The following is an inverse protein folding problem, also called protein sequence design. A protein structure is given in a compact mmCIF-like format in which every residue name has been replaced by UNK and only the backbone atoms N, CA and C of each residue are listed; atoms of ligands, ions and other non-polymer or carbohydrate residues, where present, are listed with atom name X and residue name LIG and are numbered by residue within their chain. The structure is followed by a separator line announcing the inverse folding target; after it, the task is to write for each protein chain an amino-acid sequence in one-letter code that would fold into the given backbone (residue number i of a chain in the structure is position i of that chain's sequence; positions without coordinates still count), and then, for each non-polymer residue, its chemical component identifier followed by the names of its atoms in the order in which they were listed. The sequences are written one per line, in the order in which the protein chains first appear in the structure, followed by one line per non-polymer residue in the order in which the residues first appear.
data_IF_533785034017
#
_entry.id   IF_533785034017
#
_cell.length_a   1.000
_cell.length_b   1.000
_cell.length_c   1.000
_cell.angle_alpha   90.00
_cell.angle_beta   90.00
_cell.angle_gamma   90.00
#
_symmetry.space_group_name_H-M   'P 1'
#
loop_
_entity.id
_entity.type
_entity.pdbx_description
1 polymer ?
#
# COMPACT_ATOMS: atom_id res chain seq x y z
N UNK A 1 31.97 4.76 -3.90
CA UNK A 1 31.01 3.69 -3.44
C UNK A 1 29.64 4.71 -3.28
N UNK A 2 28.75 4.18 -4.94
CA UNK A 2 27.63 4.32 -4.16
C UNK A 2 26.60 4.37 -3.02
N UNK A 3 26.40 5.78 -2.30
CA UNK A 3 25.41 6.09 -1.23
C UNK A 3 24.01 5.39 -1.43
N UNK A 4 23.53 5.04 -2.22
CA UNK A 4 22.13 4.42 -2.51
C UNK A 4 21.84 3.66 -4.14
N UNK A 5 21.19 2.28 -3.59
CA UNK A 5 21.52 1.39 -4.79
C UNK A 5 19.94 1.11 -5.27
N UNK A 6 19.74 0.98 -5.73
CA UNK A 6 18.73 0.50 -7.15
C UNK A 6 18.77 -0.54 -7.20
N UNK A 7 17.69 -2.34 -6.89
CA UNK A 7 17.85 -3.34 -7.33
C UNK A 7 16.27 -3.46 -8.12
N UNK A 8 16.41 -3.78 -9.25
CA UNK A 8 14.65 -3.80 -9.99
C UNK A 8 13.52 -4.75 -9.42
N UNK A 9 14.34 -5.55 -8.92
CA UNK A 9 13.29 -6.76 -8.04
C UNK A 9 13.89 -7.77 -6.86
N UNK A 10 13.33 -8.58 -6.04
CA UNK A 10 13.97 -9.39 -5.61
C UNK A 10 12.97 -10.50 -5.73
N UNK A 11 13.41 -11.89 -6.86
CA UNK A 11 12.87 -12.82 -7.04
C UNK A 11 13.85 -14.12 -6.38
N UNK A 12 15.25 -13.84 -6.19
CA UNK A 12 15.97 -14.87 -5.63
C UNK A 12 16.34 -14.90 -3.82
N UNK A 13 17.58 -16.04 -3.73
CA UNK A 13 18.18 -15.65 -2.06
C UNK A 13 18.96 -15.11 -2.73
N UNK A 14 20.03 -15.45 -4.22
CA UNK A 14 21.19 -14.57 -4.25
C UNK A 14 21.21 -12.96 -4.53
N UNK A 15 20.04 -12.72 -5.08
CA UNK A 15 19.50 -11.18 -5.31
C UNK A 15 19.10 -10.38 -3.76
N UNK A 16 18.34 -11.21 -3.19
CA UNK A 16 18.06 -10.84 -1.55
C UNK A 16 19.24 -10.72 -0.53
N UNK A 17 20.44 -11.89 -0.80
CA UNK A 17 21.51 -11.55 -0.05
C UNK A 17 22.43 -10.89 -0.43
N UNK A 18 22.30 -10.46 -1.89
CA UNK A 18 22.92 -9.02 -1.91
C UNK A 18 22.07 -8.22 -1.34
N UNK A 19 21.21 -7.54 -1.76
CA UNK A 19 20.47 -6.54 -1.08
C UNK A 19 20.90 -6.35 0.32
N UNK A 20 20.86 -7.25 1.04
CA UNK A 20 20.60 -7.04 2.61
C UNK A 20 21.78 -6.85 3.45
N UNK A 21 22.74 -7.60 2.45
CA UNK A 21 23.97 -7.37 2.51
C UNK A 21 24.93 -5.76 2.60
N UNK A 22 24.44 -5.49 1.46
CA UNK A 22 24.27 -3.56 1.27
C UNK A 22 23.60 -2.67 2.29
N UNK A 23 22.89 -3.35 2.61
CA UNK A 23 21.96 -2.50 3.80
C UNK A 23 22.68 -2.68 4.75
N UNK A 24 22.98 -3.62 5.05
CA UNK A 24 23.93 -3.62 6.73
C UNK A 24 25.30 -3.43 6.54
N UNK A 25 25.60 -2.76 5.51
CA UNK A 25 27.03 -1.57 5.04
C UNK A 25 27.18 -0.51 5.12
N UNK A 26 25.43 -0.30 5.54
CA UNK A 26 25.41 1.22 5.62
C UNK A 26 24.96 1.95 3.80
N UNK A 27 24.55 0.93 3.11
CA UNK A 27 23.63 1.65 1.92
C UNK A 27 22.57 1.61 1.89
N UNK A 28 21.45 2.93 1.49
CA UNK A 28 20.56 2.98 0.93
C UNK A 28 19.71 2.17 -0.09
N UNK A 29 19.11 1.14 0.33
CA UNK A 29 19.13 -0.10 -1.12
C UNK A 29 17.23 0.03 -1.22
N UNK A 30 17.08 0.27 -2.26
CA UNK A 30 15.62 0.55 -2.74
C UNK A 30 15.44 -1.18 -3.72
N UNK A 31 14.14 -1.50 -3.48
CA UNK A 31 13.92 -2.71 -4.54
C UNK A 31 12.29 -3.30 -4.15
N UNK A 32 12.03 -3.94 -5.66
CA UNK A 32 10.39 -4.50 -5.55
C UNK A 32 10.38 -5.67 -5.19
N UNK A 33 9.19 -6.24 -4.65
CA UNK A 33 8.89 -7.41 -3.98
C UNK A 33 7.36 -7.52 -4.77
N UNK A 34 7.17 -8.98 -5.32
CA UNK A 34 5.87 -9.33 -5.86
C UNK A 34 4.53 -9.68 -4.76
N UNK A 35 4.49 -8.98 -3.67
CA UNK A 35 3.26 -9.26 -2.80
C UNK A 35 1.77 -8.57 -2.70
N UNK A 36 1.11 -8.77 -2.40
CA UNK A 36 -0.58 -8.53 -2.01
C UNK A 36 -0.69 -6.95 -1.39
N UNK A 37 0.32 -7.12 -0.09
CA UNK A 37 0.22 -6.27 0.69
C UNK A 37 1.72 -5.88 1.71
N UNK A 38 1.86 -4.68 2.14
CA UNK A 38 3.16 -4.54 2.19
C UNK A 38 3.83 -6.03 3.74
N UNK A 39 2.89 -6.16 4.59
CA UNK A 39 3.56 -6.92 5.76
C UNK A 39 3.42 -8.28 4.61
N UNK A 40 3.11 -9.06 4.20
CA UNK A 40 3.20 -10.43 3.63
C UNK A 40 5.04 -10.08 2.62
N UNK A 41 5.07 -9.21 2.50
CA UNK A 41 6.90 -9.38 2.13
C UNK A 41 7.42 -9.60 2.97
N UNK A 42 7.22 -9.35 4.42
CA UNK A 42 8.24 -10.12 5.32
C UNK A 42 8.23 -11.35 5.42
N UNK A 43 7.15 -12.15 4.86
CA UNK A 43 6.86 -14.07 4.78
C UNK A 43 7.34 -14.24 3.50
N UNK A 44 7.77 -13.43 2.91
CA UNK A 44 7.83 -13.44 1.00
C UNK A 44 9.33 -13.71 1.25
N UNK A 45 10.39 -12.78 1.79
CA UNK A 45 11.47 -12.77 2.03
C UNK A 45 12.36 -14.00 2.83
N UNK A 46 11.40 -14.38 3.65
CA UNK A 46 11.88 -15.94 4.47
C UNK A 46 11.17 -17.00 3.79
N UNK A 47 10.74 -16.80 2.80
CA UNK A 47 10.83 -17.75 1.70
C UNK A 47 11.28 -18.24 0.93
N UNK A 48 12.26 -17.07 0.58
CA UNK A 48 13.29 -16.99 -0.49
C UNK A 48 14.37 -17.62 -0.20
N UNK A 49 14.33 -17.91 1.88
CA UNK A 49 15.33 -17.99 2.59
C UNK A 49 16.50 -17.12 3.09
N UNK A 50 15.81 -16.17 3.22
CA UNK A 50 16.42 -15.27 4.01
C UNK A 50 15.75 -15.26 5.85
N UNK A 51 16.72 -15.79 6.21
CA UNK A 51 16.59 -15.16 8.13
C UNK A 51 15.84 -14.61 8.54
N UNK A 52 15.12 -14.39 9.70
CA UNK A 52 14.13 -13.68 9.98
C UNK A 52 15.16 -12.19 10.95
N UNK A 53 16.00 -12.52 11.43
CA UNK A 53 16.56 -11.85 12.34
C UNK A 53 17.53 -10.46 11.07
N UNK A 54 17.90 -10.99 9.53
CA UNK A 54 18.55 -10.11 8.67
C UNK A 54 17.13 -9.34 7.96
N UNK A 55 15.90 -9.77 7.93
CA UNK A 55 14.83 -9.35 7.42
C UNK A 55 14.83 -7.83 8.70
N UNK A 56 14.62 -8.48 9.65
CA UNK A 56 14.22 -7.61 10.63
C UNK A 56 15.43 -6.26 10.91
N UNK A 57 16.94 -6.93 11.03
CA UNK A 57 17.76 -5.67 10.77
C UNK A 57 17.90 -5.13 9.86
N UNK A 58 17.53 -5.40 8.82
CA UNK A 58 17.93 -4.54 7.49
C UNK A 58 16.87 -3.69 6.83
N UNK A 59 15.67 -4.21 6.88
CA UNK A 59 14.57 -3.39 6.50
C UNK A 59 13.80 -2.71 7.14
N UNK A 60 13.83 -1.21 6.59
CA UNK A 60 13.01 -0.36 7.14
C UNK A 60 11.92 0.41 7.06
N UNK A 61 11.27 -0.05 5.75
CA UNK A 61 10.04 0.24 5.27
C UNK A 61 9.62 -0.89 4.18
N UNK A 62 8.27 -1.30 4.21
CA UNK A 62 7.64 -1.62 3.05
C UNK A 62 6.29 -0.86 2.23
N UNK A 63 6.45 -0.63 1.41
CA UNK A 63 5.58 0.01 0.59
C UNK A 63 4.66 -0.59 -0.38
N UNK A 64 3.05 -1.52 -0.25
CA UNK A 64 2.25 -1.28 -1.12
C UNK A 64 1.93 -0.75 -1.66
N UNK A 65 1.31 -0.13 -2.97
CA UNK A 65 0.94 0.62 -3.94
C UNK A 65 0.08 -0.30 -5.35
N UNK A 66 -1.19 0.14 -5.30
CA UNK A 66 -1.99 0.13 -6.10
C UNK A 66 -2.70 1.53 -7.08
N UNK A 67 -2.42 1.64 -8.45
CA UNK A 67 -3.00 2.51 -8.93
C UNK A 67 -4.51 2.24 -9.53
N UNK A 68 -5.07 3.30 -9.39
CA UNK A 68 -6.74 3.77 -9.62
C UNK A 68 -6.63 4.65 -10.82
N UNK A 69 -8.18 4.68 -11.00
CA UNK A 69 -8.50 5.70 -12.23
C UNK A 69 -8.51 7.09 -11.19
N UNK A 70 -8.27 8.40 -11.78
CA UNK A 70 -8.95 9.29 -11.23
C UNK A 70 -9.90 9.98 -11.78
N UNK A 71 -10.86 10.46 -10.86
CA UNK A 71 -12.25 11.14 -11.70
C UNK A 71 -11.97 12.57 -12.34
N UNK A 72 -12.45 12.69 -13.55
CA UNK A 72 -12.68 14.12 -13.94
C UNK A 72 -12.50 15.05 -13.56
N UNK A 73 -11.40 16.16 -13.12
CA UNK A 73 -11.76 17.43 -12.67
C UNK A 73 -12.79 18.00 -12.76
N UNK A 74 -13.48 17.94 -14.34
CA UNK A 74 -14.26 18.94 -15.08
C UNK A 74 -15.20 18.47 -15.49
N UNK A 75 -15.62 17.19 -15.15
CA UNK A 75 -16.67 16.57 -15.22
C UNK A 75 -17.44 15.99 -14.08
N UNK A 76 -16.76 15.36 -12.99
CA UNK A 76 -17.39 14.90 -12.06
C UNK A 76 -18.33 15.63 -11.43
N UNK A 77 -19.38 14.99 -11.08
CA UNK A 77 -20.88 14.95 -10.02
C UNK A 77 -20.65 14.80 -8.80
N UNK A 78 -21.69 15.12 -8.30
CA UNK A 78 -21.99 14.82 -6.80
C UNK A 78 -22.69 13.23 -7.25
N UNK A 79 -22.42 12.46 -6.14
CA UNK A 79 -22.73 11.35 -6.17
C UNK A 79 -23.07 10.54 -4.69
N UNK A 80 -23.44 9.39 -4.89
CA UNK A 80 -24.09 8.67 -3.56
C UNK A 80 -23.53 7.32 -3.08
N UNK A 81 -23.15 6.96 -2.08
CA UNK A 81 -22.98 5.54 -1.85
C UNK A 81 -23.93 4.61 -1.86
N UNK A 82 -24.34 3.42 -2.64
CA UNK A 82 -25.30 2.53 -1.88
C UNK A 82 -24.93 1.92 -0.73
N UNK A 83 -25.80 1.37 -0.37
CA UNK A 83 -25.54 0.81 1.43
C UNK A 83 -24.61 -0.52 0.64
N UNK A 84 -24.65 -1.35 -0.06
CA UNK A 84 -24.04 -2.28 -0.53
C UNK A 84 -22.35 -1.56 -0.60
N UNK A 85 -22.49 -0.33 -1.42
CA UNK A 85 -20.92 -0.10 -1.85
C UNK A 85 -19.97 0.22 -0.04
N UNK A 86 -21.15 0.83 0.58
CA UNK A 86 -20.81 1.02 1.93
C UNK A 86 -20.62 0.17 2.74
N UNK A 87 -21.00 -0.67 2.52
CA UNK A 87 -21.04 -2.06 3.20
C UNK A 87 -19.13 -2.66 2.80
N UNK A 88 -19.06 -2.55 1.49
CA UNK A 88 -18.51 -3.40 1.01
C UNK A 88 -17.01 -2.82 0.90
N UNK A 89 -16.74 -1.15 1.39
CA UNK A 89 -15.81 -0.86 1.51
C UNK A 89 -15.85 -0.37 3.28
N UNK A 90 -16.24 -0.70 4.14
CA UNK A 90 -16.61 -0.53 5.51
C UNK A 90 -16.58 0.88 5.86
N UNK A 91 -17.17 1.84 5.09
CA UNK A 91 -17.27 3.17 5.61
C UNK A 91 -19.17 3.36 6.72
N UNK A 92 -18.40 3.85 8.23
CA UNK A 92 -19.39 4.20 8.67
C UNK A 92 -20.31 5.12 7.97
N UNK A 93 -21.86 5.80 8.37
CA UNK A 93 -22.72 6.42 7.87
C UNK A 93 -22.50 7.69 8.82
N UNK A 94 -21.70 7.99 9.67
CA UNK A 94 -21.21 9.01 10.07
C UNK A 94 -20.10 9.73 9.75
N UNK A 95 -18.99 9.25 8.45
CA UNK A 95 -18.11 9.61 8.01
C UNK A 95 -18.59 9.72 6.37
N UNK A 96 -19.79 9.29 6.29
CA UNK A 96 -20.38 9.66 4.79
C UNK A 96 -21.06 10.97 5.16
N UNK A 97 -21.40 11.37 6.02
CA UNK A 97 -22.06 13.05 6.42
C UNK A 97 -21.28 13.59 5.60
N UNK A 98 -19.74 13.53 5.97
CA UNK A 98 -18.36 14.44 5.78
C UNK A 98 -17.77 14.72 4.59
N UNK A 99 -18.22 13.14 3.96
CA UNK A 99 -17.07 13.22 2.51
C UNK A 99 -18.05 13.96 1.83
N UNK A 100 -17.11 14.26 0.47
CA UNK A 100 -17.62 14.97 -1.16
C UNK A 100 -17.36 13.77 -2.20
N UNK A 101 -18.66 12.80 -2.00
CA UNK A 101 -18.54 11.89 -2.92
C UNK A 101 -18.80 12.15 -4.46
N UNK A 102 -18.21 11.68 -5.17
CA UNK A 102 -18.14 12.02 -6.56
C UNK A 102 -18.22 10.63 -7.65
N UNK A 103 -18.91 11.10 -8.37
CA UNK A 103 -19.48 10.35 -9.47
C UNK A 103 -18.74 10.66 -10.85
N UNK A 104 -18.26 9.47 -11.85
CA UNK A 104 -17.78 9.92 -13.12
C UNK A 104 -19.29 10.48 -13.82
N UNK A 105 -18.86 11.06 -14.65
CA UNK A 105 -20.09 11.77 -15.65
C UNK A 105 -19.67 11.17 -17.09
N UNK A 106 -18.65 12.16 -17.70
CA UNK A 106 -17.76 11.84 -18.72
C UNK A 106 -17.90 13.27 -19.65
N UNK A 107 -16.74 13.67 -20.17
CA UNK A 107 -17.04 15.27 -21.12
C UNK A 107 -15.84 14.78 -22.36
N UNK A 108 -15.31 15.48 -23.13
CA UNK A 108 -14.39 15.68 -23.98
C UNK A 108 -13.18 15.43 -23.74
N UNK A 109 -13.21 16.55 -22.82
CA UNK A 109 -11.64 16.19 -21.41
C UNK A 109 -11.41 14.87 -20.79
N UNK A 110 -12.15 13.95 -20.87
CA UNK A 110 -11.81 12.82 -20.49
C UNK A 110 -12.17 11.85 -21.79
N UNK A 111 -12.98 12.17 -22.65
CA UNK A 111 -13.24 11.56 -24.16
C UNK A 111 -14.46 10.67 -23.28
N UNK A 112 -15.21 11.03 -22.65
CA UNK A 112 -16.52 10.36 -22.55
C UNK A 112 -16.51 9.53 -21.17
N UNK A 113 -15.46 9.09 -20.99
CA UNK A 113 -14.60 7.56 -19.64
C UNK A 113 -15.14 8.95 -18.48
N UNK A 114 -15.14 9.73 -17.96
CA UNK A 114 -15.74 9.89 -16.33
C UNK A 114 -14.33 10.22 -15.61
N UNK A 115 -12.81 9.67 -16.35
CA UNK A 115 -11.89 9.35 -15.49
C UNK A 115 -10.58 10.48 -16.22
N UNK A 116 -9.79 10.77 -15.54
CA UNK A 116 -8.80 10.74 -15.93
C UNK A 116 -7.38 11.46 -15.45
N UNK A 117 -6.26 10.30 -16.05
CA UNK A 117 -4.87 9.93 -14.95
C UNK A 117 -5.46 8.78 -13.97
N UNK A 118 -4.53 8.78 -13.30
CA UNK A 118 -4.57 7.79 -12.01
C UNK A 118 -3.44 8.20 -11.10
N UNK A 119 -3.90 7.67 -10.05
CA UNK A 119 -3.18 7.99 -8.76
C UNK A 119 -2.93 6.72 -8.19
N UNK A 120 -1.99 6.77 -6.96
CA UNK A 120 -2.05 5.76 -6.27
C UNK A 120 -2.53 5.63 -5.23
N UNK A 121 -3.06 4.20 -4.60
CA UNK A 121 -3.13 3.85 -3.18
C UNK A 121 -1.89 3.30 -2.81
N UNK A 122 -1.68 3.68 -1.32
CA UNK A 122 -0.89 3.43 -0.79
C UNK A 122 -0.74 2.44 0.87
N UNK A 123 -0.40 1.63 1.56
CA UNK A 123 -0.24 1.25 2.37
C UNK A 123 1.75 1.31 2.77
N UNK A 124 1.91 1.66 3.98
CA UNK A 124 3.58 1.65 4.71
C UNK A 124 3.71 1.22 5.83
N UNK A 125 4.31 0.00 5.67
CA UNK A 125 4.62 -0.95 6.77
C UNK A 125 6.17 -0.17 7.34
N UNK A 126 5.92 0.43 8.16
CA UNK A 126 7.57 0.49 8.91
C UNK A 126 7.91 -0.26 10.02
N UNK A 127 8.94 -0.70 9.76
CA UNK A 127 9.53 -1.42 10.67
C UNK A 127 10.69 -1.28 12.31
N UNK A 128 9.20 -0.61 12.84
CA UNK A 128 10.49 -0.28 13.85
C UNK A 128 10.70 -1.14 14.85
N UNK A 129 10.88 -0.84 16.30
CA UNK A 129 11.46 -1.93 16.77
C UNK A 129 10.33 -3.25 17.61
N UNK A 130 9.41 -2.82 17.76
CA UNK A 130 8.25 -3.42 18.30
C UNK A 130 7.75 -4.05 17.22
N UNK A 131 7.48 -4.25 15.48
CA UNK A 131 8.28 -4.79 14.50
C UNK A 131 8.79 -5.93 14.00
N UNK A 132 10.07 -5.02 14.79
CA UNK A 132 11.39 -6.44 14.54
C UNK A 132 11.24 -7.29 15.50
N UNK A 133 11.00 -6.69 16.84
CA UNK A 133 10.56 -8.38 17.74
C UNK A 133 9.47 -8.91 17.23
N UNK A 134 8.20 -8.85 16.76
CA UNK A 134 7.86 -10.04 16.14
C UNK A 134 7.75 -10.46 14.93
N UNK A 135 8.94 -10.00 14.05
CA UNK A 135 9.16 -10.34 12.92
C UNK A 135 9.89 -11.70 13.60
N UNK A 136 10.98 -11.39 14.34
CA UNK A 136 12.15 -12.36 15.25
C UNK A 136 11.44 -13.61 16.00
N UNK A 137 10.53 -13.17 16.35
CA UNK A 137 9.31 -14.18 17.10
C UNK A 137 8.50 -15.22 15.81
N UNK A 138 8.72 -15.01 14.47
CA UNK A 138 8.25 -15.74 13.85
C UNK A 138 6.54 -15.40 13.72
N UNK A 139 6.41 -13.97 13.80
CA UNK A 139 4.73 -13.79 13.58
C UNK A 139 4.28 -14.06 12.02
N UNK A 140 3.32 -14.64 12.25
CA UNK A 140 2.30 -14.29 10.81
C UNK A 140 2.28 -13.19 10.51
N UNK A 141 1.96 -13.44 8.67
CA UNK A 141 1.63 -11.80 8.23
C UNK A 141 0.02 -11.27 8.73
N UNK A 142 -0.79 -11.92 8.75
CA UNK A 142 -2.24 -11.66 9.60
C UNK A 142 -1.77 -10.97 10.67
N UNK A 143 -0.63 -11.07 12.24
CA UNK A 143 -0.32 -10.80 13.30
C UNK A 143 0.21 -9.95 13.04
N UNK A 144 1.38 -9.81 11.85
CA UNK A 144 2.09 -8.21 11.60
C UNK A 144 1.03 -7.33 10.74
N UNK A 145 0.37 -7.55 10.32
CA UNK A 145 -1.03 -6.73 9.50
C UNK A 145 -1.65 -5.98 10.85
N UNK A 146 -2.31 -6.86 11.48
CA UNK A 146 -3.17 -6.59 12.81
C UNK A 146 -2.50 -5.50 13.70
N UNK A 147 -1.27 -5.83 14.23
CA UNK A 147 -0.73 -4.69 14.85
C UNK A 147 0.03 -3.74 14.08
N UNK A 148 0.28 -3.76 12.95
CA UNK A 148 0.89 -2.43 12.47
C UNK A 148 -0.41 -1.51 12.22
N UNK A 149 -1.27 -2.22 11.81
CA UNK A 149 -3.01 -1.45 12.08
C UNK A 149 -3.11 -0.57 13.38
N UNK A 150 -3.26 -1.41 14.57
CA UNK A 150 -2.87 -1.14 16.09
C UNK A 150 -1.81 0.00 16.01
N UNK A 151 -0.94 0.29 15.56
CA UNK A 151 0.36 1.21 15.58
C UNK A 151 -0.10 2.27 14.38
N UNK A 152 -1.16 2.25 13.57
CA UNK A 152 -1.37 3.06 12.80
C UNK A 152 -1.19 2.93 11.78
N UNK A 153 -0.73 2.29 10.83
CA UNK A 153 -0.46 1.77 9.60
C UNK A 153 -2.10 1.47 9.05
N UNK A 154 -2.29 2.46 7.30
CA UNK A 154 -3.32 2.19 6.59
C UNK A 154 -3.10 1.06 5.89
N UNK A 155 -3.99 0.19 5.43
CA UNK A 155 -4.17 -0.79 4.32
C UNK A 155 -4.74 0.30 2.93
N UNK A 156 -4.43 -0.54 2.24
CA UNK A 156 -4.46 -0.02 0.87
C UNK A 156 -5.86 0.53 0.46
N UNK A 157 -7.06 -0.43 0.97
CA UNK A 157 -8.72 -0.50 0.99
C UNK A 157 -8.49 0.71 1.97
N UNK A 158 -8.28 1.54 3.41
CA UNK A 158 -8.28 2.54 4.16
C UNK A 158 -7.56 3.90 3.33
N UNK A 159 -6.77 3.92 2.68
CA UNK A 159 -5.93 4.48 1.81
C UNK A 159 -7.47 5.19 0.63
N UNK A 160 -7.88 4.13 -0.12
CA UNK A 160 -8.59 4.28 -1.40
C UNK A 160 -9.92 4.59 -0.47
N UNK A 161 -10.94 4.82 0.44
CA UNK A 161 -12.03 5.31 1.22
C UNK A 161 -11.84 6.63 1.46
N UNK A 162 -10.54 6.92 2.09
CA UNK A 162 -10.26 8.43 1.97
C UNK A 162 -10.25 8.74 0.96
N UNK A 163 -9.68 8.69 -0.07
CA UNK A 163 -9.59 9.16 -1.29
C UNK A 163 -10.98 8.93 -2.18
N UNK A 164 -12.00 8.33 -1.88
CA UNK A 164 -13.25 7.68 -2.23
C UNK A 164 -14.08 9.28 -1.68
N UNK A 165 -14.10 9.22 -0.29
CA UNK A 165 -14.71 10.72 -0.05
C UNK A 165 -14.00 11.68 0.08
N UNK A 166 -13.52 11.85 -0.26
CA UNK A 166 -12.43 13.19 -0.96
C UNK A 166 -12.78 13.30 -2.27
N UNK A 167 -13.46 12.56 -2.65
CA UNK A 167 -13.94 13.09 -4.56
C UNK A 167 -12.97 12.61 -5.37
N UNK A 168 -11.58 12.02 -5.05
CA UNK A 168 -10.69 11.60 -5.85
C UNK A 168 -10.49 10.39 -7.16
N UNK A 169 -11.40 9.55 -6.53
CA UNK A 169 -11.72 8.18 -7.31
C UNK A 169 -13.42 7.82 -6.80
N UNK A 170 -13.63 7.03 -7.98
CA UNK A 170 -15.18 6.22 -7.49
C UNK A 170 -15.00 5.11 -6.32
N UNK A 171 -15.77 4.32 -5.98
CA UNK A 171 -15.97 3.32 -4.92
C UNK A 171 -15.75 2.14 -5.63
N UNK A 172 -15.72 1.88 -6.99
CA UNK A 172 -15.58 1.05 -8.16
C UNK A 172 -14.31 0.76 -8.28
N UNK A 173 -13.06 1.45 -8.01
CA UNK A 173 -11.93 1.47 -7.88
C UNK A 173 -11.20 1.05 -6.76
N UNK A 174 -11.96 0.92 -5.80
CA UNK A 174 -11.32 0.59 -4.41
C UNK A 174 -11.45 -0.55 -4.15
#
# INVERSE_FOLDING_TARGET
APNIIMIGEIRDMETASIAINASLTGHLVFSTLHTNDAPSAVARLADIGIKRFLIASSVRAIMAQRLVRKLCDRCKVDGTLTEKQAHTLNIDMSRLAQGQIKAPHGCDFCRGGGFKGRMGLFEIFEIDDEVRRMINENLTSPQLRQRARELGMRTLREDGVRKVLAGLTSPEEV
#
